data_IF_442273339957
#
_entry.id   IF_442273339957
#
_cell.length_a   1.000
_cell.length_b   1.000
_cell.length_c   1.000
_cell.angle_alpha   90.00
_cell.angle_beta   90.00
_cell.angle_gamma   90.00
#
_symmetry.space_group_name_H-M   'P 1'
#
loop_
_entity.id
_entity.type
_entity.pdbx_description
1 polymer ?
#
# COMPACT_ATOMS: atom_id res chain seq x y z
N UNK A 1 8.04 6.76 22.35
CA UNK A 1 8.57 7.43 20.96
C UNK A 1 7.79 7.09 19.76
N UNK A 2 6.88 7.90 18.87
CA UNK A 2 6.27 7.69 17.99
C UNK A 2 6.66 8.30 16.81
N UNK A 3 5.98 7.35 15.82
CA UNK A 3 6.01 8.18 14.09
C UNK A 3 5.01 8.53 13.46
N UNK A 4 4.77 9.60 13.15
CA UNK A 4 3.52 10.62 12.65
C UNK A 4 3.73 9.95 11.47
N UNK A 5 2.16 9.54 10.98
CA UNK A 5 1.73 8.86 9.58
C UNK A 5 0.76 9.28 8.98
N UNK A 6 0.77 10.28 7.53
CA UNK A 6 -0.18 10.62 7.19
C UNK A 6 -0.09 9.92 5.53
N UNK A 7 -1.18 9.38 5.34
CA UNK A 7 -1.71 8.73 4.41
C UNK A 7 -2.03 9.29 3.06
N UNK A 8 -1.80 10.00 1.94
CA UNK A 8 -2.60 10.92 1.44
C UNK A 8 -3.03 10.42 -0.17
N UNK A 9 -3.80 10.43 -0.63
CA UNK A 9 -4.61 10.27 -2.06
C UNK A 9 -4.82 11.20 -2.93
N UNK A 10 -4.91 11.62 -4.79
CA UNK A 10 -5.35 12.55 -4.90
C UNK A 10 -6.69 13.09 -4.19
N UNK A 11 -7.81 12.81 -3.95
CA UNK A 11 -8.77 12.79 -3.50
C UNK A 11 -8.73 13.79 -2.33
N UNK A 12 -8.12 13.07 -0.95
CA UNK A 12 -7.66 13.71 0.31
C UNK A 12 -6.84 13.09 1.01
N UNK A 13 -6.30 13.68 1.81
CA UNK A 13 -5.67 12.77 3.17
C UNK A 13 -6.69 11.44 3.69
N UNK A 14 -6.29 10.43 3.54
CA UNK A 14 -6.90 8.95 3.74
C UNK A 14 -6.42 8.71 5.53
N UNK A 15 -5.31 9.29 5.80
CA UNK A 15 -5.17 8.62 7.33
C UNK A 15 -4.06 9.39 7.80
N UNK A 16 -4.49 10.30 9.19
CA UNK A 16 -3.10 10.92 9.45
C UNK A 16 -3.26 10.48 11.08
N UNK A 17 -2.47 9.60 11.65
CA UNK A 17 -1.95 9.92 12.94
C UNK A 17 -1.05 9.31 13.43
N UNK A 18 -0.58 9.31 15.13
CA UNK A 18 0.35 8.60 15.43
C UNK A 18 0.49 7.38 15.58
N UNK A 19 2.14 5.99 15.31
CA UNK A 19 2.35 4.70 15.62
C UNK A 19 3.26 4.37 16.35
N UNK A 20 3.73 3.58 16.83
CA UNK A 20 5.09 3.59 17.52
C UNK A 20 5.83 2.93 16.40
N UNK A 21 5.29 1.60 15.16
CA UNK A 21 5.80 1.69 13.94
C UNK A 21 5.20 1.53 12.67
N UNK A 22 5.50 1.80 11.60
CA UNK A 22 4.87 1.65 9.76
C UNK A 22 5.49 1.40 9.08
N UNK A 23 5.44 0.02 8.21
CA UNK A 23 5.76 -0.90 7.59
C UNK A 23 4.81 -0.80 6.16
N UNK A 24 5.70 -0.12 4.98
CA UNK A 24 4.96 0.73 3.73
C UNK A 24 5.89 -0.95 2.99
N UNK A 25 5.06 -0.67 1.67
CA UNK A 25 5.11 -1.87 0.21
C UNK A 25 6.15 -0.72 -0.64
N UNK A 26 7.48 -0.92 -0.21
CA UNK A 26 8.61 -0.44 -1.11
C UNK A 26 8.52 -1.54 -2.42
N UNK A 27 9.30 -0.85 -3.40
CA UNK A 27 9.44 -0.92 -4.63
C UNK A 27 10.56 -2.62 -4.60
N UNK A 28 11.80 -2.63 -3.48
CA UNK A 28 12.74 -3.27 -3.40
C UNK A 28 12.19 -4.33 -2.08
N UNK A 29 11.00 -4.47 -1.94
CA UNK A 29 10.36 -5.04 -0.60
C UNK A 29 9.72 -4.28 0.33
N UNK A 30 9.24 -4.59 1.12
CA UNK A 30 8.47 -3.80 2.67
C UNK A 30 9.75 -3.47 3.30
N UNK A 31 9.42 -2.22 3.74
CA UNK A 31 10.48 -1.75 5.17
C UNK A 31 9.40 -0.87 5.91
N UNK A 32 10.16 -1.13 7.13
CA UNK A 32 9.93 -0.92 8.28
C UNK A 32 10.20 0.60 8.54
N UNK A 33 9.08 2.03 9.33
CA UNK A 33 10.21 2.99 9.66
C UNK A 33 9.45 2.83 11.16
N UNK A 34 10.28 3.43 11.98
CA UNK A 34 10.85 3.46 13.59
C UNK A 34 10.96 4.91 13.54
N UNK A 35 10.73 5.37 15.08
CA UNK A 35 11.24 7.00 15.37
C UNK A 35 12.62 7.04 14.87
N UNK A 36 13.19 7.89 14.17
CA UNK A 36 14.57 8.31 14.18
C UNK A 36 15.31 7.63 13.17
N UNK A 37 14.48 7.66 11.96
CA UNK A 37 14.26 7.02 10.81
C UNK A 37 15.33 8.42 10.06
N UNK A 38 16.37 7.80 9.00
CA UNK A 38 17.01 8.93 8.59
C UNK A 38 15.63 9.51 7.45
N UNK A 39 16.05 10.71 6.74
CA UNK A 39 15.42 11.42 5.30
C UNK A 39 15.44 10.26 4.21
N UNK A 40 14.66 9.91 3.82
CA UNK A 40 14.38 8.82 2.90
C UNK A 40 13.05 9.20 1.46
N UNK A 41 13.60 9.09 0.72
CA UNK A 41 12.64 9.27 -0.73
C UNK A 41 12.51 7.69 -1.18
N UNK A 42 11.50 6.81 -0.82
CA UNK A 42 11.15 5.58 -1.86
C UNK A 42 10.26 5.73 -2.73
N UNK A 43 9.82 4.66 -3.31
CA UNK A 43 9.08 4.47 -4.43
C UNK A 43 8.86 2.89 -3.67
N UNK A 44 7.22 3.36 -3.75
CA UNK A 44 5.95 2.67 -3.42
C UNK A 44 5.36 1.26 -4.03
N UNK A 45 4.89 0.38 -4.27
CA UNK A 45 4.18 -0.65 -4.59
C UNK A 45 2.65 -0.42 -4.12
N UNK A 46 1.62 -1.57 -4.78
CA UNK A 46 0.51 -1.63 -4.17
C UNK A 46 0.82 -2.76 -3.30
N UNK A 47 0.27 -2.48 -2.08
CA UNK A 47 0.34 -3.63 -0.81
C UNK A 47 -0.15 -3.40 0.29
N UNK A 48 0.17 -3.13 1.06
CA UNK A 48 -0.29 -3.28 2.64
C UNK A 48 0.71 -2.16 3.65
N UNK A 49 0.02 -0.98 4.12
CA UNK A 49 0.48 -0.32 4.71
C UNK A 49 0.55 -1.06 6.21
N UNK A 50 1.01 -1.22 7.33
CA UNK A 50 0.91 -1.52 8.66
C UNK A 50 1.28 -0.62 9.42
N UNK A 51 0.25 -0.38 10.52
CA UNK A 51 0.72 0.37 11.43
C UNK A 51 0.48 -0.23 12.96
N UNK A 52 1.40 -0.24 13.56
CA UNK A 52 1.71 -0.78 15.04
C UNK A 52 1.51 0.33 16.16
N UNK A 53 0.65 0.27 16.69
CA UNK A 53 0.29 1.11 18.45
C UNK A 53 0.01 0.11 19.25
N UNK A 54 1.34 -0.15 20.40
CA UNK A 54 1.53 -0.62 21.17
C UNK A 54 0.47 -2.66 21.09
N UNK A 55 -0.36 -2.81 21.11
CA UNK A 55 -0.88 -4.60 20.63
C UNK A 55 -1.96 -3.89 19.69
N UNK A 56 -2.39 -2.56 19.24
CA UNK A 56 -3.28 -2.32 18.36
C UNK A 56 -2.37 -2.40 16.66
N UNK A 57 -3.00 -3.42 15.71
CA UNK A 57 -2.43 -3.68 14.52
C UNK A 57 -3.50 -2.53 13.33
N UNK A 58 -3.00 -1.59 12.81
CA UNK A 58 -4.23 -1.69 11.77
C UNK A 58 -3.92 -1.45 10.36
N UNK A 59 -4.31 -1.93 9.55
CA UNK A 59 -3.56 -2.24 8.36
C UNK A 59 -4.45 -1.36 7.27
N UNK A 60 -4.13 -0.76 5.97
CA UNK A 60 -4.65 -0.23 4.50
C UNK A 60 -3.83 -1.33 3.70
N UNK A 61 -4.76 -0.89 2.62
CA UNK A 61 -4.44 -1.56 1.26
C UNK A 61 -4.21 -0.19 0.46
N UNK A 62 -3.04 -0.41 -0.39
CA UNK A 62 -2.76 0.94 -0.74
C UNK A 62 -2.17 0.78 -2.57
N UNK A 63 -2.19 1.77 -3.37
CA UNK A 63 -1.61 1.25 -4.57
C UNK A 63 -0.05 1.85 -4.22
N UNK A 64 -0.11 2.08 -5.67
CA UNK A 64 1.43 2.68 -5.64
C UNK A 64 1.52 4.13 -5.87
N UNK A 65 3.18 4.59 -5.29
CA UNK A 65 2.65 5.94 -5.20
C UNK A 65 4.63 5.99 -4.57
N UNK A 66 4.56 7.17 -3.58
CA UNK A 66 5.79 7.57 -3.24
C UNK A 66 5.86 7.42 -1.48
N UNK A 67 6.86 7.28 -0.82
CA UNK A 67 6.60 7.55 0.54
C UNK A 67 7.95 8.57 1.03
N UNK A 68 7.74 9.34 1.51
CA UNK A 68 8.79 10.68 2.18
C UNK A 68 8.87 10.41 3.90
N UNK A 69 9.83 9.63 4.23
CA UNK A 69 10.51 9.56 5.57
C UNK A 69 11.19 10.33 5.92
N UNK A 70 10.81 11.12 7.34
CA UNK A 70 11.73 12.10 7.80
C UNK A 70 11.76 10.77 9.32
N UNK A 71 12.82 11.85 10.12
CA UNK A 71 13.00 11.37 11.60
C UNK A 71 12.16 10.65 12.31
N UNK A 72 10.75 11.51 12.26
CA UNK A 72 9.87 10.95 13.15
C UNK A 72 8.24 11.15 12.55
N UNK A 73 8.22 11.30 10.54
CA UNK A 73 6.90 11.04 9.87
C UNK A 73 7.71 10.12 9.20
N UNK A 74 6.16 9.57 8.41
CA UNK A 74 6.04 9.51 6.66
C UNK A 74 5.27 9.91 6.30
N UNK A 75 5.15 10.23 4.95
CA UNK A 75 4.10 10.50 4.22
C UNK A 75 4.25 9.66 2.97
N UNK A 76 3.05 9.41 3.05
CA UNK A 76 2.65 7.67 1.76
C UNK A 76 1.82 8.65 0.82
N UNK A 77 2.47 9.37 -0.38
CA UNK A 77 1.46 9.84 -1.54
C UNK A 77 1.11 8.81 -2.59
N UNK A 78 0.05 8.05 -2.32
CA UNK A 78 -0.25 7.07 -3.10
C UNK A 78 -1.85 7.41 -3.39
N UNK A 79 -2.01 6.52 -4.59
CA UNK A 79 -3.19 6.53 -5.73
C UNK A 79 -4.47 5.99 -5.07
N UNK A 80 -4.62 5.22 -4.63
CA UNK A 80 -5.17 4.49 -3.31
C UNK A 80 -5.32 4.32 -2.18
N UNK A 81 -5.90 4.56 -1.34
CA UNK A 81 -5.91 3.72 -0.03
C UNK A 81 -7.38 2.82 0.80
N UNK A 82 -7.13 1.97 1.20
CA UNK A 82 -8.84 1.31 1.50
C UNK A 82 -8.21 0.78 2.99
N UNK A 83 -9.33 0.81 4.14
CA UNK A 83 -9.13 0.67 5.36
C UNK A 83 -9.08 -1.25 4.61
N UNK A 84 -7.94 -2.18 5.31
CA UNK A 84 -8.41 -3.43 5.77
C UNK A 84 -9.42 -3.93 5.83
N UNK A 85 -10.39 -3.49 7.05
CA UNK A 85 -11.39 -3.66 7.38
C UNK A 85 -12.83 -3.47 6.23
N UNK A 86 -12.66 -2.61 5.34
CA UNK A 86 -13.77 -2.71 4.23
C UNK A 86 -13.34 -3.57 3.06
N UNK A 87 -12.29 -4.25 2.70
CA UNK A 87 -11.69 -5.39 2.25
C UNK A 87 -12.63 -6.54 1.89
N UNK A 88 -13.46 -6.26 0.93
CA UNK A 88 -14.43 -8.11 0.36
C UNK A 88 -13.13 -9.32 -0.12
N UNK A 89 -12.77 -10.16 0.63
CA UNK A 89 -11.66 -10.90 0.22
C UNK A 89 -12.36 -11.92 -0.75
N UNK A 90 -13.48 -12.11 -0.75
CA UNK A 90 -14.02 -12.80 -2.17
C UNK A 90 -14.60 -12.35 -3.42
N UNK A 91 -14.55 -10.80 -3.41
CA UNK A 91 -14.51 -10.28 -4.16
C UNK A 91 -13.14 -9.92 -5.10
N UNK A 92 -11.69 -9.71 -3.83
CA UNK A 92 -10.81 -9.69 -4.12
C UNK A 92 -9.88 -11.07 -5.32
N UNK A 93 -10.44 -11.96 -4.45
CA UNK A 93 -10.35 -13.26 -5.58
C UNK A 93 -10.86 -13.60 -6.74
N UNK A 94 -11.92 -13.20 -6.65
CA UNK A 94 -12.45 -13.31 -8.28
C UNK A 94 -12.04 -12.58 -8.95
N UNK A 95 -11.63 -10.96 -8.67
CA UNK A 95 -10.66 -10.03 -9.46
C UNK A 95 -8.81 -10.66 -9.66
N UNK A 96 -8.32 -11.23 -9.16
CA UNK A 96 -7.42 -11.70 -8.76
C UNK A 96 -7.09 -12.74 -10.34
N UNK A 97 -8.51 -13.84 -10.07
CA UNK A 97 -8.38 -15.03 -11.09
C UNK A 97 -8.47 -14.05 -12.50
N UNK A 98 -9.80 -12.98 -12.25
CA UNK A 98 -9.80 -12.58 -13.77
C UNK A 98 -9.00 -11.84 -14.43
N UNK A 99 -8.11 -10.76 -13.95
CA UNK A 99 -7.12 -10.42 -13.86
C UNK A 99 -5.98 -11.72 -14.34
N UNK A 100 -5.59 -12.62 -13.97
CA UNK A 100 -4.78 -13.60 -14.31
C UNK A 100 -4.93 -14.24 -15.65
N UNK A 101 -6.20 -14.67 -15.71
CA UNK A 101 -7.23 -15.31 -16.55
C UNK A 101 -7.15 -14.03 -18.20
N UNK A 102 -7.05 -12.98 -17.85
CA UNK A 102 -6.96 -11.85 -18.65
C UNK A 102 -5.58 -11.64 -19.11
N UNK A 103 -4.59 -11.79 -18.54
CA UNK A 103 -3.00 -11.77 -18.83
C UNK A 103 -2.57 -12.39 -19.63
N UNK A 104 -3.13 -14.21 -19.76
CA UNK A 104 -2.76 -15.43 -20.54
C UNK A 104 -3.61 -14.62 -22.11
N UNK A 105 -3.96 -13.77 -22.10
CA UNK A 105 -4.53 -13.63 -23.71
C UNK A 105 -4.52 -12.20 -24.26
N UNK A 106 -3.68 -11.73 -23.47
CA UNK A 106 -3.08 -10.39 -24.24
C UNK A 106 -1.18 -10.23 -23.47
N UNK A 107 -0.81 -9.21 -24.46
CA UNK A 107 0.65 -8.65 -24.21
C UNK A 107 0.85 -7.63 -23.08
N UNK A 108 1.15 -8.49 -22.11
CA UNK A 108 1.68 -8.21 -20.75
C UNK A 108 2.84 -6.96 -20.77
N UNK A 109 3.27 -6.11 -21.96
CA UNK A 109 3.54 -4.67 -21.73
C UNK A 109 2.74 -4.10 -22.84
N UNK A 110 1.60 -4.54 -23.03
CA UNK A 110 0.82 -3.33 -23.59
C UNK A 110 0.36 -2.50 -22.53
N UNK A 111 -0.43 -1.20 -22.70
CA UNK A 111 -1.27 -0.50 -21.75
C UNK A 111 -2.37 -1.51 -21.05
N UNK A 112 -2.74 -1.92 -22.03
CA UNK A 112 -4.05 -3.23 -21.01
C UNK A 112 -3.36 -3.98 -20.34
N UNK A 113 -2.72 -4.48 -21.04
CA UNK A 113 -1.12 -5.86 -19.92
C UNK A 113 -0.91 -4.75 -18.50
N UNK A 114 -0.94 -4.15 -18.52
CA UNK A 114 -0.25 -3.23 -17.36
C UNK A 114 -1.44 -2.76 -17.05
N UNK A 115 -2.60 -2.52 -16.82
CA UNK A 115 -3.84 -1.51 -16.20
C UNK A 115 -4.08 -3.18 -15.82
N UNK A 116 -4.07 -4.47 -16.59
CA UNK A 116 -4.36 -5.73 -15.40
C UNK A 116 -3.38 -6.59 -14.46
N UNK A 117 -2.35 -5.68 -14.75
CA UNK A 117 -1.25 -6.67 -13.71
C UNK A 117 -1.49 -5.63 -12.40
N UNK A 118 -1.96 -4.19 -12.40
CA UNK A 118 -2.39 -3.18 -11.59
C UNK A 118 -3.07 -3.54 -10.70
N UNK A 119 -4.82 -4.20 -11.53
CA UNK A 119 -5.62 -4.90 -11.12
C UNK A 119 -4.79 -5.63 -9.89
N UNK A 120 -4.64 -6.99 -10.54
CA UNK A 120 -3.71 -8.13 -9.73
C UNK A 120 -2.88 -8.09 -8.80
N UNK A 121 -2.39 -6.82 -8.68
CA UNK A 121 -1.47 -6.46 -7.13
C UNK A 121 -2.30 -5.61 -6.36
N UNK A 122 -3.40 -4.99 -6.67
CA UNK A 122 -3.80 -4.72 -6.29
C UNK A 122 -5.32 -5.51 -5.05
N UNK A 123 -5.25 -6.06 -5.76
CA UNK A 123 -6.84 -7.69 -5.70
C UNK A 123 -5.20 -8.80 -4.71
N UNK A 124 -4.13 -9.11 -4.62
CA UNK A 124 -3.27 -9.25 -4.18
C UNK A 124 -2.99 -8.57 -2.79
N UNK A 125 -2.42 -7.54 -2.71
CA UNK A 125 -2.38 -6.36 -1.60
C UNK A 125 -4.02 -6.94 -0.46
N UNK A 126 -5.49 -6.93 -1.51
CA UNK A 126 -6.21 -6.81 -0.47
C UNK A 126 -6.57 -8.08 0.41
N UNK A 127 -6.01 -9.44 -0.56
CA UNK A 127 -6.04 -10.61 0.13
C UNK A 127 -5.19 -10.82 1.21
N UNK A 128 -4.21 -10.30 1.44
CA UNK A 128 -3.01 -10.03 2.62
C UNK A 128 -3.22 -8.85 3.56
N UNK A 129 -4.39 -8.85 3.68
CA UNK A 129 -4.75 -7.52 4.55
C UNK A 129 -5.20 -7.79 5.43
#
# INVERSE_FOLDING_TARGET
MTVHVEIVTPMAVAYEGDCDMAAAPGQLGEFGVLNMHAHTLAVTEAGVVTLVSGSDVTKFVVGPGFAEVGPDRITLLVDLCESADDVDKATATKELNEAFASLKSCDTESEEGLRIRRQADLAQARLRA
#
